data_IF_923175723521
#
_entry.id   IF_923175723521
#
_cell.length_a   1.000
_cell.length_b   1.000
_cell.length_c   1.000
_cell.angle_alpha   90.00
_cell.angle_beta   90.00
_cell.angle_gamma   90.00
#
_symmetry.space_group_name_H-M   'P 1'
#
loop_
_entity.id
_entity.type
_entity.pdbx_description
1 polymer ?
#
# COMPACT_ATOMS: atom_id res chain seq x y z
N UNK A 1 8.43 7.89 -15.24
CA UNK A 1 7.73 7.92 -17.00
C UNK A 1 9.48 8.13 -17.86
N UNK A 2 10.65 8.91 -17.41
CA UNK A 2 11.73 9.24 -17.74
C UNK A 2 12.62 7.40 -17.61
N UNK A 3 12.22 6.77 -16.41
CA UNK A 3 12.57 5.34 -16.08
C UNK A 3 12.00 4.39 -17.15
N UNK A 4 10.87 4.32 -17.72
CA UNK A 4 10.27 3.60 -18.22
C UNK A 4 10.63 3.51 -19.83
N UNK A 5 11.67 5.03 -20.20
CA UNK A 5 12.13 4.79 -21.53
C UNK A 5 13.77 4.44 -21.05
N UNK A 6 14.60 4.25 -20.33
CA UNK A 6 15.49 3.85 -19.70
C UNK A 6 15.05 2.19 -19.66
N UNK A 7 15.71 1.80 -21.01
CA UNK A 7 15.76 0.40 -21.64
C UNK A 7 16.74 -0.45 -20.52
N UNK A 8 18.05 -0.11 -19.80
CA UNK A 8 18.97 -0.57 -19.43
C UNK A 8 18.37 -0.97 -17.49
N UNK A 9 17.36 0.17 -17.05
CA UNK A 9 16.80 -0.21 -15.87
C UNK A 9 15.54 -1.10 -15.72
N UNK A 10 15.19 -1.33 -17.00
CA UNK A 10 13.35 -1.72 -17.11
C UNK A 10 14.16 -3.26 -17.42
N UNK A 11 15.31 -3.61 -17.74
CA UNK A 11 16.21 -4.88 -18.06
C UNK A 11 16.12 -5.74 -16.90
N UNK A 12 17.36 -4.42 -16.37
CA UNK A 12 17.75 -4.96 -14.52
C UNK A 12 16.68 -5.27 -14.02
N UNK A 13 15.47 -4.68 -13.99
CA UNK A 13 13.79 -4.79 -13.34
C UNK A 13 13.47 -6.26 -13.45
N UNK A 14 13.39 -6.54 -14.83
CA UNK A 14 13.31 -7.96 -15.70
C UNK A 14 13.92 -9.00 -15.37
N UNK A 15 14.91 -9.05 -15.06
CA UNK A 15 16.32 -9.78 -14.02
C UNK A 15 15.95 -9.95 -13.07
N UNK A 16 15.41 -9.86 -12.13
CA UNK A 16 15.26 -10.01 -10.55
C UNK A 16 14.84 -11.43 -10.16
N UNK A 17 15.62 -11.75 -9.39
CA UNK A 17 15.20 -13.83 -9.41
C UNK A 17 14.09 -13.46 -8.28
N UNK A 18 13.39 -14.54 -8.34
CA UNK A 18 12.01 -14.84 -7.70
C UNK A 18 12.72 -15.29 -5.90
N UNK A 19 13.64 -15.22 -5.41
CA UNK A 19 14.50 -15.38 -4.55
C UNK A 19 14.56 -14.21 -4.05
N UNK A 20 15.16 -13.23 -4.42
CA UNK A 20 15.22 -12.04 -4.52
C UNK A 20 13.27 -11.19 -3.61
N UNK A 21 12.46 -11.56 -4.56
CA UNK A 21 11.33 -11.02 -4.44
C UNK A 21 10.51 -11.57 -2.93
N UNK A 22 10.88 -13.13 -2.49
CA UNK A 22 10.13 -13.58 -0.94
C UNK A 22 11.71 -13.03 0.41
N UNK A 23 12.77 -12.45 -0.20
CA UNK A 23 13.79 -11.41 0.78
C UNK A 23 12.77 -10.24 1.19
N UNK A 24 12.60 -9.77 0.21
CA UNK A 24 12.09 -8.53 0.32
C UNK A 24 10.67 -8.38 0.74
N UNK A 25 10.06 -9.36 0.45
CA UNK A 25 8.35 -9.22 1.27
C UNK A 25 9.20 -9.38 2.47
N UNK A 26 9.85 -10.79 3.21
CA UNK A 26 10.42 -10.78 4.79
C UNK A 26 11.20 -9.25 4.94
N UNK A 27 12.13 -8.48 4.75
CA UNK A 27 12.65 -7.33 4.82
C UNK A 27 11.70 -5.81 4.88
N UNK A 28 10.35 -6.00 4.09
CA UNK A 28 9.27 -5.33 4.11
C UNK A 28 8.80 -5.66 5.57
N UNK A 29 8.20 -6.75 5.48
CA UNK A 29 6.86 -7.01 6.79
C UNK A 29 7.60 -7.11 8.20
N UNK A 30 9.20 -7.30 8.41
CA UNK A 30 9.95 -7.37 9.36
C UNK A 30 9.78 -6.10 10.39
N UNK A 31 10.10 -4.90 10.02
CA UNK A 31 9.34 -3.64 10.54
C UNK A 31 7.71 -3.47 10.94
N UNK A 32 6.93 -4.17 10.07
CA UNK A 32 5.35 -3.85 10.55
C UNK A 32 5.44 -4.98 11.84
N UNK A 33 5.89 -6.07 11.65
CA UNK A 33 5.74 -7.24 12.62
C UNK A 33 6.47 -6.69 14.20
N UNK A 34 7.54 -5.70 13.94
CA UNK A 34 8.41 -4.91 15.54
C UNK A 34 7.08 -3.70 15.60
N UNK A 35 6.72 -3.08 15.13
CA UNK A 35 5.96 -2.18 14.98
C UNK A 35 4.42 -2.83 16.19
N UNK A 36 4.40 -3.94 15.78
CA UNK A 36 3.21 -4.19 16.86
C UNK A 36 3.55 -4.45 18.04
N UNK A 37 4.41 -4.89 18.43
CA UNK A 37 5.35 -4.91 19.79
C UNK A 37 5.49 -3.57 21.05
N UNK A 38 5.78 -2.86 20.00
CA UNK A 38 5.60 -0.85 20.36
C UNK A 38 4.70 -1.10 21.68
N UNK A 39 3.54 -1.76 21.52
CA UNK A 39 2.23 -1.21 21.92
C UNK A 39 2.56 -2.16 23.24
N UNK A 40 3.15 -3.12 23.86
CA UNK A 40 3.56 -3.98 24.51
C UNK A 40 4.06 -3.06 26.35
N UNK A 41 5.10 -2.57 26.03
CA UNK A 41 5.37 -1.54 27.16
C UNK A 41 4.10 -0.65 27.94
N UNK A 42 3.60 -0.03 26.93
CA UNK A 42 2.25 1.46 27.14
C UNK A 42 1.03 0.69 27.60
N UNK A 43 0.55 -0.23 26.79
CA UNK A 43 -0.39 -1.29 27.08
C UNK A 43 -0.84 -2.38 26.53
N UNK A 44 0.01 -3.41 27.72
CA UNK A 44 -0.02 -4.83 28.02
C UNK A 44 -1.20 -5.91 27.53
N UNK A 45 -2.18 -4.96 28.28
CA UNK A 45 -3.59 -5.54 28.13
C UNK A 45 -4.30 -5.75 27.02
N UNK A 46 -4.06 -4.24 26.30
CA UNK A 46 -4.54 -4.06 24.98
C UNK A 46 -3.79 -5.23 23.52
N UNK A 47 -2.55 -4.82 23.99
CA UNK A 47 -1.76 -6.23 23.12
C UNK A 47 -2.28 -7.61 22.92
N UNK A 48 -2.20 -8.08 24.45
CA UNK A 48 -2.84 -9.25 24.79
C UNK A 48 -4.20 -9.48 24.01
N UNK A 49 -5.36 -8.63 24.05
CA UNK A 49 -6.85 -8.69 23.69
C UNK A 49 -6.55 -9.04 22.33
N UNK A 50 -5.57 -8.25 21.38
CA UNK A 50 -5.75 -8.13 20.02
C UNK A 50 -5.43 -9.52 19.62
N UNK A 51 -4.22 -9.88 20.68
CA UNK A 51 -3.05 -11.05 19.52
C UNK A 51 -4.00 -12.42 20.13
N UNK A 52 -4.45 -12.41 21.06
CA UNK A 52 -5.70 -13.49 21.76
C UNK A 52 -6.70 -13.45 19.96
N UNK A 53 -7.53 -12.11 19.93
CA UNK A 53 -8.21 -11.89 19.06
C UNK A 53 -8.18 -12.56 17.81
N UNK A 54 -6.77 -12.26 17.38
CA UNK A 54 -6.29 -12.49 16.01
C UNK A 54 -6.58 -14.26 15.83
N UNK A 55 -5.45 -14.37 17.30
CA UNK A 55 -5.41 -16.27 17.15
C UNK A 55 -7.22 -16.56 16.86
N UNK A 56 -8.00 -16.79 17.89
CA UNK A 56 -9.13 -16.86 17.56
C UNK A 56 -9.77 -16.86 16.13
N UNK A 57 -9.84 -15.48 15.70
CA UNK A 57 -10.42 -15.30 14.63
C UNK A 57 -9.62 -15.71 13.50
N UNK A 58 -8.28 -15.96 13.00
CA UNK A 58 -7.51 -16.58 12.52
C UNK A 58 -8.13 -18.36 12.26
N UNK A 59 -8.62 -18.76 13.64
CA UNK A 59 -8.71 -20.17 13.76
C UNK A 59 -9.89 -20.40 13.13
N UNK A 60 -11.27 -19.68 13.71
CA UNK A 60 -12.41 -19.91 13.13
C UNK A 60 -12.95 -19.55 11.63
N UNK A 61 -12.34 -18.02 11.52
CA UNK A 61 -13.10 -17.10 10.50
C UNK A 61 -11.82 -16.33 9.56
N UNK A 62 -10.66 -17.13 9.46
CA UNK A 62 -9.64 -16.63 8.69
C UNK A 62 -9.68 -15.70 7.62
N UNK A 63 -11.22 -15.75 6.71
CA UNK A 63 -11.03 -14.43 5.80
C UNK A 63 -11.48 -13.00 6.32
N UNK A 64 -12.03 -13.34 7.18
CA UNK A 64 -12.61 -12.23 8.56
C UNK A 64 -11.96 -11.71 9.48
N UNK A 65 -10.55 -12.12 9.88
CA UNK A 65 -9.82 -12.45 11.14
C UNK A 65 -9.43 -10.45 11.14
N UNK A 66 -9.16 -10.04 9.85
CA UNK A 66 -9.14 -8.27 9.97
C UNK A 66 -9.95 -7.89 10.27
N UNK A 67 -11.26 -8.08 10.00
CA UNK A 67 -12.19 -7.24 10.10
C UNK A 67 -12.91 -7.42 11.73
N UNK A 68 -12.42 -8.55 12.22
CA UNK A 68 -12.86 -8.87 13.61
C UNK A 68 -11.85 -8.08 14.66
N UNK A 69 -10.59 -8.11 14.24
CA UNK A 69 -9.42 -7.43 14.73
C UNK A 69 -10.21 -5.96 14.97
N UNK A 70 -10.29 -5.01 13.75
CA UNK A 70 -10.80 -4.07 13.70
C UNK A 70 -11.92 -3.61 14.88
N UNK A 71 -13.04 -4.22 14.64
CA UNK A 71 -14.47 -4.13 15.00
C UNK A 71 -13.87 -4.27 16.78
N UNK A 72 -12.91 -5.06 17.16
CA UNK A 72 -12.68 -5.05 18.84
C UNK A 72 -11.52 -3.77 19.26
N UNK A 73 -10.55 -3.52 18.57
CA UNK A 73 -10.11 -2.44 18.16
C UNK A 73 -11.06 -0.88 18.51
N UNK A 74 -12.08 -0.94 17.82
CA UNK A 74 -12.62 -0.07 18.21
C UNK A 74 -13.63 0.25 19.11
N UNK A 75 -13.64 -1.19 19.65
CA UNK A 75 -14.56 -1.00 20.98
C UNK A 75 -13.56 -0.86 22.08
N UNK A 76 -12.76 -1.52 22.30
CA UNK A 76 -11.77 -0.86 23.16
C UNK A 76 -11.26 0.34 23.31
N UNK A 77 -11.19 1.06 22.00
CA UNK A 77 -10.60 2.30 21.84
C UNK A 77 -11.94 3.17 22.02
N UNK A 78 -12.97 2.96 22.08
CA UNK A 78 -14.56 3.59 22.29
C UNK A 78 -14.67 3.15 24.55
N UNK A 79 -14.42 1.94 24.81
CA UNK A 79 -13.92 1.79 26.41
C UNK A 79 -12.90 3.26 26.82
N UNK A 80 -12.19 2.97 25.93
CA UNK A 80 -10.76 3.60 26.79
C UNK A 80 -10.88 5.21 26.78
N UNK A 81 -12.13 5.73 26.01
CA UNK A 81 -12.55 6.73 25.87
C UNK A 81 -11.50 7.94 24.94
N UNK A 82 -10.55 6.82 23.88
CA UNK A 82 -9.58 7.48 23.20
C UNK A 82 -10.67 8.27 21.82
N UNK A 83 -12.10 9.15 21.95
CA UNK A 83 -12.39 9.34 21.21
C UNK A 83 -12.86 10.34 21.57
N UNK A 84 -12.97 11.12 22.73
CA UNK A 84 -13.40 11.92 23.18
C UNK A 84 -11.87 13.37 23.05
N UNK A 85 -13.16 13.67 22.33
CA UNK A 85 -12.79 15.33 21.76
C UNK A 85 -12.08 14.77 20.05
N UNK A 86 -12.37 13.72 19.45
CA UNK A 86 -12.47 13.67 18.01
C UNK A 86 -13.55 14.19 17.29
N UNK A 87 -12.71 15.77 16.43
CA UNK A 87 -14.62 16.11 16.03
C UNK A 87 -14.47 14.66 14.62
N UNK A 88 -15.08 14.37 14.69
CA UNK A 88 -15.70 13.25 13.41
C UNK A 88 -16.60 14.24 12.14
N UNK A 89 -15.54 14.93 11.62
CA UNK A 89 -15.66 16.21 10.77
C UNK A 89 -15.68 15.13 9.42
N UNK A 90 -16.63 14.21 8.91
CA UNK A 90 -16.47 13.81 7.70
C UNK A 90 -16.34 14.73 6.26
N UNK A 91 -15.06 15.20 6.03
CA UNK A 91 -14.84 15.83 4.91
C UNK A 91 -14.30 15.34 3.66
N UNK A 92 -14.81 15.48 3.06
CA UNK A 92 -14.63 14.98 1.19
C UNK A 92 -12.99 15.75 0.69
N UNK A 93 -12.36 14.92 0.51
CA UNK A 93 -11.17 15.37 -0.33
C UNK A 93 -11.41 16.08 -1.19
N UNK A 94 -11.52 17.60 -1.45
CA UNK A 94 -11.59 18.13 -2.57
C UNK A 94 -10.17 18.09 -3.02
N UNK A 95 -9.85 18.46 -4.26
CA UNK A 95 -8.86 18.54 -4.82
C UNK A 95 -8.04 20.36 -4.82
N UNK A 96 -7.10 20.12 -4.22
CA UNK A 96 -6.17 21.54 -4.50
C UNK A 96 -5.81 21.75 -5.60
N UNK A 97 -5.81 22.82 -6.41
CA UNK A 97 -4.68 23.20 -7.37
C UNK A 97 -3.71 24.04 -7.29
N UNK A 98 -2.76 23.04 -7.57
CA UNK A 98 -1.41 23.14 -7.47
C UNK A 98 -0.61 23.35 -8.87
N UNK A 99 -0.17 24.76 -9.17
CA UNK A 99 0.18 25.15 -10.51
C UNK A 99 1.66 24.89 -10.31
N UNK A 100 1.75 23.71 -11.71
CA UNK A 100 3.19 23.29 -11.57
C UNK A 100 4.21 24.49 -12.01
N UNK A 101 5.22 24.73 -11.27
CA UNK A 101 6.67 25.41 -11.61
C UNK A 101 7.35 24.84 -11.83
N UNK A 102 8.49 24.87 -12.74
CA UNK A 102 9.86 24.05 -12.92
C UNK A 102 11.17 24.70 -12.76
N UNK A 103 10.89 24.04 -11.36
CA UNK A 103 12.05 24.42 -10.88
C UNK A 103 13.84 23.33 -10.77
N UNK A 104 14.92 23.28 -10.92
CA UNK A 104 15.40 22.55 -11.92
C UNK A 104 16.24 22.21 -10.41
N UNK A 105 16.96 22.92 -9.12
CA UNK A 105 16.81 22.78 -7.94
C UNK A 105 16.48 22.21 -7.07
N UNK A 106 14.60 22.00 -6.99
CA UNK A 106 13.64 21.06 -6.74
C UNK A 106 14.14 19.68 -7.18
N UNK A 107 13.74 19.53 -8.36
CA UNK A 107 14.18 18.72 -9.05
C UNK A 107 15.06 17.81 -8.56
N UNK A 108 16.34 18.28 -8.84
CA UNK A 108 17.87 17.35 -8.29
C UNK A 108 17.73 16.95 -6.70
N UNK A 109 17.44 18.71 -5.55
CA UNK A 109 17.18 17.58 -4.17
C UNK A 109 15.92 17.44 -3.49
N UNK A 110 14.85 17.25 -4.25
CA UNK A 110 13.68 16.69 -3.32
C UNK A 110 12.89 15.18 -4.43
N UNK A 111 13.19 15.71 -6.32
CA UNK A 111 12.25 14.77 -6.75
C UNK A 111 13.29 13.44 -7.10
N UNK A 112 14.66 13.60 -7.14
CA UNK A 112 15.27 12.93 -7.69
C UNK A 112 15.63 11.60 -6.39
N UNK A 113 15.39 12.55 -5.09
CA UNK A 113 15.85 11.44 -3.77
C UNK A 113 14.67 10.84 -3.56
N UNK A 114 13.26 11.41 -3.57
CA UNK A 114 11.86 10.46 -3.71
C UNK A 114 11.53 9.84 -4.30
N UNK A 115 12.14 9.97 -5.72
CA UNK A 115 11.29 9.19 -6.66
C UNK A 115 12.56 7.98 -6.35
N UNK A 116 13.77 8.35 -5.83
CA UNK A 116 15.39 6.76 -5.66
C UNK A 116 14.16 6.28 -4.17
N UNK A 117 13.94 6.42 -3.67
CA UNK A 117 13.44 6.13 -2.49
C UNK A 117 12.07 5.07 -2.60
N UNK A 118 11.26 6.00 -3.41
CA UNK A 118 9.86 5.52 -4.01
C UNK A 118 10.21 4.24 -5.30
N UNK A 119 10.81 4.37 -5.80
CA UNK A 119 11.35 3.33 -6.95
C UNK A 119 12.26 2.17 -6.14
N UNK A 120 13.19 2.30 -5.04
CA UNK A 120 13.85 1.16 -3.72
C UNK A 120 12.92 0.44 -2.79
N UNK A 121 11.96 1.41 -2.66
CA UNK A 121 11.08 0.33 -1.33
C UNK A 121 9.14 0.22 -2.21
N UNK A 122 9.00 0.75 -3.20
CA UNK A 122 7.70 0.28 -3.67
C UNK A 122 7.29 -0.23 -4.95
N UNK A 123 8.27 0.55 -5.99
CA UNK A 123 8.05 -0.12 -7.25
C UNK A 123 9.15 -1.65 -7.50
N UNK A 124 10.48 -1.71 -7.11
CA UNK A 124 10.93 -2.55 -7.30
C UNK A 124 10.70 -3.96 -6.34
N UNK A 125 10.32 -3.54 -4.97
CA UNK A 125 9.59 -4.72 -4.46
C UNK A 125 8.22 -5.26 -4.91
N UNK A 126 7.70 -4.35 -5.47
CA UNK A 126 6.24 -4.78 -6.44
C UNK A 126 6.23 -5.38 -7.46
N UNK A 127 7.48 -5.11 -8.11
CA UNK A 127 7.99 -6.36 -9.33
C UNK A 127 8.39 -7.67 -9.19
N UNK A 128 9.70 -7.66 -7.73
CA UNK A 128 9.73 -9.07 -7.34
C UNK A 128 8.61 -9.93 -6.73
N UNK A 129 7.46 -9.05 -6.36
CA UNK A 129 6.19 -9.78 -5.64
C UNK A 129 5.28 -10.31 -6.46
N UNK A 130 5.39 -9.60 -7.59
CA UNK A 130 4.53 -10.26 -8.77
C UNK A 130 5.18 -11.43 -9.28
N UNK A 131 6.59 -11.24 -9.64
CA UNK A 131 7.49 -12.91 -9.92
C UNK A 131 7.07 -13.56 -8.75
N UNK A 132 7.60 -13.43 -7.31
CA UNK A 132 6.98 -14.26 -6.79
C UNK A 132 5.45 -15.05 -6.58
N UNK A 133 4.83 -14.81 -6.94
CA UNK A 133 3.29 -15.21 -7.56
C UNK A 133 3.18 -15.97 -8.44
N UNK A 134 4.29 -15.72 -9.80
CA UNK A 134 4.66 -16.24 -11.00
C UNK A 134 3.74 -15.62 -12.05
N UNK A 135 3.92 -14.39 -11.81
CA UNK A 135 3.27 -13.29 -12.68
C UNK A 135 4.27 -12.88 -13.40
N UNK A 136 4.37 -12.44 -15.05
CA UNK A 136 5.74 -11.43 -15.55
C UNK A 136 4.89 -10.33 -15.64
N UNK A 137 5.10 -9.42 -14.93
CA UNK A 137 5.05 -7.68 -14.77
C UNK A 137 5.58 -7.52 -16.36
N UNK A 138 4.81 -6.49 -16.45
CA UNK A 138 5.32 -5.50 -17.93
C UNK A 138 5.77 -4.62 -17.32
N UNK A 139 7.03 -4.26 -16.34
CA UNK A 139 7.21 -3.40 -15.99
C UNK A 139 7.55 -1.80 -16.34
N UNK A 140 8.18 -2.02 -18.19
CA UNK A 140 8.17 -0.81 -18.80
C UNK A 140 6.94 -0.24 -19.06
N UNK A 141 5.62 -1.17 -18.82
CA UNK A 141 4.67 0.04 -19.13
C UNK A 141 3.85 0.21 -18.27
N UNK A 142 3.93 -0.51 -16.65
CA UNK A 142 3.75 0.10 -15.79
C UNK A 142 4.27 1.45 -15.28
N UNK A 143 5.62 1.38 -15.61
CA UNK A 143 6.43 2.33 -15.60
C UNK A 143 6.17 3.76 -16.34
N UNK A 144 6.07 3.41 -17.20
CA UNK A 144 5.20 4.29 -18.38
C UNK A 144 3.73 4.86 -17.60
N UNK A 145 2.90 3.77 -17.43
CA UNK A 145 1.55 4.45 -17.28
C UNK A 145 1.33 5.25 -15.54
N UNK A 146 2.10 4.51 -14.69
CA UNK A 146 2.15 5.45 -13.11
C UNK A 146 3.10 6.68 -13.08
N UNK A 147 4.26 6.91 -14.27
CA UNK A 147 4.65 8.39 -14.60
C UNK A 147 3.63 9.04 -15.11
N UNK A 148 3.22 8.72 -16.08
CA UNK A 148 2.29 9.77 -17.09
C UNK A 148 0.90 10.21 -15.97
N UNK A 149 0.10 8.91 -15.12
CA UNK A 149 -0.84 9.26 -14.21
C UNK A 149 -0.32 10.04 -13.25
N UNK A 150 1.06 10.41 -12.47
CA UNK A 150 1.34 11.26 -11.86
C UNK A 150 1.80 12.64 -12.47
N UNK A 151 2.02 12.50 -13.92
CA UNK A 151 1.92 14.30 -14.50
C UNK A 151 0.76 14.44 -14.45
N UNK A 152 -0.29 13.79 -14.87
CA UNK A 152 -1.32 14.61 -14.82
C UNK A 152 -2.79 14.42 -13.81
N UNK A 153 -2.27 13.79 -13.05
CA UNK A 153 -3.12 14.44 -11.48
C UNK A 153 -1.78 15.40 -10.59
N UNK A 154 -0.99 15.24 -10.91
CA UNK A 154 0.29 16.54 -10.15
C UNK A 154 -0.52 17.72 -10.21
N UNK A 155 -1.13 18.64 -10.77
CA UNK A 155 -1.87 19.67 -10.50
C UNK A 155 -3.09 19.73 -9.55
N UNK A 156 -3.83 18.30 -9.17
CA UNK A 156 -4.72 18.40 -8.30
C UNK A 156 -4.09 17.93 -7.13
N UNK A 157 -2.61 18.08 -6.91
CA UNK A 157 -1.90 17.43 -5.49
C UNK A 157 -1.65 15.71 -5.94
N UNK A 158 -2.24 14.99 -6.90
CA UNK A 158 -2.18 13.35 -6.93
C UNK A 158 -0.48 13.16 -7.49
N UNK A 159 0.53 13.08 -6.68
CA UNK A 159 2.00 12.98 -6.94
C UNK A 159 1.89 11.52 -5.86
N UNK A 160 3.08 10.71 -6.49
CA UNK A 160 3.50 9.37 -6.45
C UNK A 160 2.82 8.36 -6.52
N UNK A 161 1.95 8.37 -7.33
CA UNK A 161 1.43 6.78 -7.78
C UNK A 161 2.01 5.94 -8.16
N UNK A 162 2.50 5.18 -7.65
CA UNK A 162 3.59 3.87 -7.22
C UNK A 162 2.79 2.67 -7.74
N UNK A 163 3.46 1.46 -7.69
CA UNK A 163 2.88 -0.02 -6.95
C UNK A 163 3.22 0.05 -5.58
N UNK A 164 1.75 -0.59 -5.13
CA UNK A 164 1.69 -1.03 -3.44
C UNK A 164 2.13 -1.95 -3.25
N UNK A 165 3.31 -2.37 -3.34
CA UNK A 165 3.77 -3.82 -3.01
C UNK A 165 3.03 -4.97 -2.22
N UNK A 166 3.09 -4.42 -1.15
CA UNK A 166 2.11 -4.80 0.26
C UNK A 166 0.60 -5.34 -0.26
N UNK A 167 0.16 -4.20 -0.76
CA UNK A 167 -1.35 -4.56 -1.13
C UNK A 167 -1.67 -5.26 -2.41
N UNK A 168 -0.72 -5.15 -3.13
CA UNK A 168 -0.40 -6.31 -4.44
C UNK A 168 0.01 -7.50 -3.75
N UNK A 169 0.51 -7.97 -3.05
CA UNK A 169 0.85 -8.89 -2.42
C UNK A 169 -0.30 -9.87 -2.04
N UNK A 170 -1.28 -9.08 -1.32
CA UNK A 170 -2.42 -9.20 -0.56
C UNK A 170 -3.60 -9.99 -1.38
N UNK A 171 -3.55 -9.02 -2.94
CA UNK A 171 -4.64 -9.09 -3.92
C UNK A 171 -4.30 -10.56 -4.84
N UNK A 172 -3.00 -10.92 -4.49
CA UNK A 172 -2.52 -11.56 -5.12
C UNK A 172 -2.48 -13.46 -4.55
N UNK A 173 -2.64 -13.20 -3.43
CA UNK A 173 -3.03 -14.62 -2.56
C UNK A 173 -3.70 -15.55 -3.12
N UNK A 174 -3.76 -16.82 -2.80
CA UNK A 174 -4.38 -17.90 -3.42
C UNK A 174 -6.26 -17.76 -2.64
N UNK A 175 -5.66 -17.48 -1.28
CA UNK A 175 -7.45 -16.93 -1.00
C UNK A 175 -8.33 -15.94 -1.64
N UNK A 176 -7.80 -15.32 -2.33
CA UNK A 176 -8.65 -14.26 -3.14
C UNK A 176 -9.31 -14.81 -4.59
N UNK A 177 -8.62 -15.45 -5.59
CA UNK A 177 -9.69 -16.41 -6.54
C UNK A 177 -8.52 -17.31 -6.42
N UNK A 178 -9.38 -19.20 -7.18
CA UNK A 178 -8.99 -20.08 -7.77
C UNK A 178 -7.98 -19.71 -8.50
N UNK A 179 -8.55 -18.87 -10.11
CA UNK A 179 -7.96 -18.39 -11.32
C UNK A 179 -7.18 -17.33 -10.99
N UNK A 180 -5.99 -17.17 -11.23
CA UNK A 180 -4.70 -16.35 -11.24
C UNK A 180 -4.94 -15.23 -12.50
N UNK A 181 -5.85 -15.75 -12.83
CA UNK A 181 -6.24 -14.70 -14.22
C UNK A 181 -7.42 -13.60 -13.44
N UNK A 182 -8.11 -14.03 -12.83
CA UNK A 182 -9.40 -12.90 -12.38
C UNK A 182 -8.62 -12.33 -10.94
N UNK A 183 -7.31 -12.58 -10.14
CA UNK A 183 -7.01 -11.87 -9.18
C UNK A 183 -6.99 -10.12 -9.70
N UNK A 184 -6.63 -9.79 -10.52
CA UNK A 184 -6.78 -8.23 -11.02
C UNK A 184 -8.01 -7.43 -10.02
N UNK A 185 -9.33 -8.75 -10.23
CA UNK A 185 -10.77 -7.76 -9.83
C UNK A 185 -10.08 -7.19 -8.35
N UNK A 186 -9.48 -8.00 -7.53
CA UNK A 186 -9.57 -7.80 -6.01
C UNK A 186 -8.47 -6.28 -6.06
N UNK A 187 -7.55 -5.72 -6.75
CA UNK A 187 -7.14 -4.48 -7.03
C UNK A 187 -7.84 -3.87 -7.41
N UNK A 188 -8.71 -3.54 -8.62
CA UNK A 188 -10.31 -2.89 -9.03
C UNK A 188 -10.83 -2.72 -7.57
N UNK A 189 -11.50 -3.96 -6.99
CA UNK A 189 -12.12 -3.72 -5.69
C UNK A 189 -11.97 -2.88 -4.36
N UNK A 190 -10.66 -2.73 -4.23
CA UNK A 190 -9.86 -1.89 -3.51
C UNK A 190 -9.64 -0.53 -4.03
N UNK A 191 -9.29 -0.11 -5.20
CA UNK A 191 -8.88 0.90 -5.61
C UNK A 191 -10.23 1.38 -5.69
N UNK A 192 -11.50 0.92 -6.13
CA UNK A 192 -12.95 1.80 -5.69
C UNK A 192 -13.48 1.63 -4.44
N UNK A 193 -13.26 1.54 -3.88
CA UNK A 193 -13.60 1.37 -1.93
C UNK A 193 -12.46 2.11 -1.40
N UNK A 194 -11.44 2.51 -1.54
CA UNK A 194 -10.51 3.78 -1.39
C UNK A 194 -11.07 5.15 -2.38
N UNK A 195 -11.58 5.00 -3.39
CA UNK A 195 -12.29 6.14 -4.31
C UNK A 195 -13.64 6.45 -3.51
N UNK A 196 -14.37 5.23 -3.18
CA UNK A 196 -15.60 5.48 -2.26
C UNK A 196 -15.41 5.89 -0.77
N UNK A 197 -14.39 5.63 -0.29
CA UNK A 197 -14.16 6.15 1.54
C UNK A 197 -13.74 8.14 0.87
N UNK A 198 -12.90 7.97 -0.13
CA UNK A 198 -12.79 9.27 -0.10
C UNK A 198 -14.22 10.88 -0.81
N UNK A 199 -15.04 9.84 -1.62
CA UNK A 199 -16.37 10.35 -2.08
C UNK A 199 -17.43 9.96 -1.16
N UNK A 200 -17.28 10.06 -0.39
CA UNK A 200 -18.39 9.25 0.44
C UNK A 200 -19.05 10.87 0.96
N UNK A 201 -20.25 11.46 0.86
CA UNK A 201 -20.75 12.50 1.01
C UNK A 201 -21.23 12.92 2.85
N UNK A 202 -20.71 14.65 3.46
CA UNK A 202 -21.13 14.81 4.93
C UNK A 202 -22.68 14.37 4.80
N UNK A 203 -22.85 13.57 6.09
CA UNK A 203 -24.20 13.57 6.85
C UNK A 203 -23.78 14.66 7.86
#
# INVERSE_FOLDING_TARGET
MLTAFVKPISRALAKIPSQLGTAMLGAILLPFCMSAFETLPSSPWLFFIMLVTFFVAKQFASKYAMVVLLTVALVCAGYMGSFNGVDLSLRLASPEWVTPEFDLHAILNLALPLYIVTMLSQNLPGFAMMKSFGYEPPVKATLATTGTANILFAPIGGFAINLAAITAAICMNEEVDKDTSQRYKASIWLGFSILLRDCLPPQ
#
